data_IF_288347966112
#
_entry.id   IF_288347966112
#
_cell.length_a   1.000
_cell.length_b   1.000
_cell.length_c   1.000
_cell.angle_alpha   90.00
_cell.angle_beta   90.00
_cell.angle_gamma   90.00
#
_symmetry.space_group_name_H-M   'P 1'
#
loop_
_entity.id
_entity.type
_entity.pdbx_description
1 polymer ?
#
# COMPACT_ATOMS: atom_id res chain seq x y z
N UNK A 1 -27.92 0.78 -26.33
CA UNK A 1 -28.34 -0.35 -27.06
C UNK A 1 -26.43 -1.14 -26.85
N UNK A 2 -26.60 -2.67 -26.81
CA UNK A 2 -26.46 -2.94 -25.78
C UNK A 2 -24.63 -3.45 -25.94
N UNK A 3 -24.04 -3.61 -24.66
CA UNK A 3 -23.06 -3.79 -24.52
C UNK A 3 -22.85 -4.94 -22.67
N UNK A 4 -21.87 -5.90 -23.21
CA UNK A 4 -22.65 -7.31 -22.23
C UNK A 4 -21.03 -7.15 -21.47
N UNK A 5 -21.19 -7.77 -19.79
CA UNK A 5 -21.03 -8.40 -19.17
C UNK A 5 -21.44 -8.42 -18.05
N UNK A 6 -21.81 -9.76 -17.42
CA UNK A 6 -22.68 -10.09 -16.52
C UNK A 6 -21.32 -10.32 -15.06
N UNK A 7 -21.64 -8.95 -14.68
CA UNK A 7 -20.51 -8.87 -13.33
C UNK A 7 -21.63 -9.56 -11.70
N UNK A 8 -20.51 -10.17 -11.25
CA UNK A 8 -20.88 -11.26 -9.65
C UNK A 8 -19.57 -10.97 -9.21
N UNK A 9 -19.82 -9.36 -8.49
CA UNK A 9 -18.71 -9.34 -7.45
C UNK A 9 -18.02 -8.56 -8.42
N UNK A 10 -17.92 -7.01 -7.45
CA UNK A 10 -16.87 -5.90 -8.23
C UNK A 10 -16.15 -5.17 -6.72
N UNK A 11 -14.85 -4.85 -7.30
CA UNK A 11 -14.11 -4.17 -6.88
C UNK A 11 -13.70 -3.41 -6.96
N UNK A 12 -13.64 -1.92 -6.93
CA UNK A 12 -12.95 -0.82 -7.51
C UNK A 12 -11.37 -0.13 -6.72
N UNK A 13 -10.75 -0.16 -7.74
CA UNK A 13 -9.87 0.89 -6.98
C UNK A 13 -9.64 2.20 -7.59
N UNK A 14 -9.31 3.28 -6.44
CA UNK A 14 -9.56 4.56 -7.14
C UNK A 14 -8.72 5.58 -6.13
N UNK A 15 -7.79 5.87 -7.09
CA UNK A 15 -6.93 7.43 -6.26
C UNK A 15 -7.04 8.24 -6.28
N UNK A 16 -7.54 9.36 -4.80
CA UNK A 16 -7.91 10.16 -4.69
C UNK A 16 -7.51 11.68 -3.98
N UNK A 17 -8.10 12.32 -4.57
CA UNK A 17 -7.49 13.83 -4.03
C UNK A 17 -8.31 14.84 -3.65
N UNK A 18 -9.60 15.04 -2.54
CA UNK A 18 -10.22 16.25 -2.31
C UNK A 18 -11.69 15.62 -2.13
N UNK A 19 -12.88 16.24 -1.35
CA UNK A 19 -13.64 16.11 -1.05
C UNK A 19 -14.75 15.36 -1.78
N UNK A 20 -15.90 14.27 -1.38
CA UNK A 20 -16.97 13.68 -1.48
C UNK A 20 -16.54 12.97 -2.90
N UNK A 21 -15.85 12.06 -2.86
CA UNK A 21 -15.97 11.03 -4.18
C UNK A 21 -17.52 9.56 -4.33
N UNK A 22 -17.98 10.19 -5.56
CA UNK A 22 -19.01 8.63 -5.41
C UNK A 22 -18.34 7.90 -6.83
N UNK A 23 -18.05 7.13 -6.84
CA UNK A 23 -17.90 6.10 -7.91
C UNK A 23 -18.69 4.92 -7.26
N UNK A 24 -19.72 4.71 -8.02
CA UNK A 24 -20.59 3.60 -7.46
C UNK A 24 -21.51 3.31 -9.05
N UNK A 25 -21.85 1.29 -8.58
CA UNK A 25 -22.42 0.79 -9.70
C UNK A 25 -23.62 0.62 -9.56
N UNK A 26 -24.53 1.31 -10.19
CA UNK A 26 -26.16 1.07 -9.64
C UNK A 26 -26.75 0.07 -10.37
N UNK A 27 -28.03 0.06 -10.00
CA UNK A 27 -29.02 -0.51 -10.98
C UNK A 27 -30.22 0.44 -11.73
N UNK A 28 -29.91 0.03 -12.62
CA UNK A 28 -31.24 0.78 -13.62
C UNK A 28 -32.42 0.62 -13.52
N UNK A 29 -32.85 -0.74 -13.75
CA UNK A 29 -33.97 -1.47 -14.03
C UNK A 29 -34.85 -1.26 -13.02
N UNK A 30 -34.53 -0.53 -11.75
CA UNK A 30 -35.21 0.16 -10.78
C UNK A 30 -35.17 1.68 -10.77
N UNK A 31 -35.81 2.56 -11.17
CA UNK A 31 -35.58 4.16 -11.44
C UNK A 31 -36.16 4.58 -9.79
N UNK A 32 -36.59 4.20 -8.83
CA UNK A 32 -37.03 4.76 -7.64
C UNK A 32 -35.84 4.05 -6.45
N UNK A 33 -34.97 3.75 -6.68
CA UNK A 33 -33.77 3.59 -5.55
C UNK A 33 -32.46 3.53 -6.14
N UNK A 34 -31.84 4.79 -5.80
CA UNK A 34 -29.96 4.08 -6.29
C UNK A 34 -29.26 3.73 -4.96
N UNK A 35 -30.02 2.51 -3.92
CA UNK A 35 -30.02 2.24 -3.46
C UNK A 35 -29.29 0.01 -3.26
N UNK A 36 -29.22 0.36 -4.61
CA UNK A 36 -28.56 -0.96 -5.14
C UNK A 36 -27.73 -1.26 -5.81
N UNK A 37 -26.78 -2.29 -5.06
CA UNK A 37 -25.25 -2.50 -6.13
C UNK A 37 -24.34 -1.52 -5.05
N UNK A 38 -23.41 -0.59 -5.36
CA UNK A 38 -22.32 -0.78 -4.55
C UNK A 38 -22.22 1.00 -4.64
N UNK A 39 -21.42 1.75 -3.43
CA UNK A 39 -21.12 2.84 -3.82
C UNK A 39 -19.63 3.14 -2.73
N UNK A 40 -18.20 3.75 -3.37
CA UNK A 40 -17.65 4.33 -2.58
C UNK A 40 -17.25 5.99 -2.36
N UNK A 41 -17.07 6.18 -1.31
CA UNK A 41 -17.01 7.78 -1.22
C UNK A 41 -16.55 8.17 -0.43
N UNK A 42 -16.57 9.65 0.01
CA UNK A 42 -15.92 10.21 1.18
C UNK A 42 -17.15 11.17 1.57
N UNK A 43 -17.83 11.03 2.99
CA UNK A 43 -19.22 11.50 3.82
C UNK A 43 -18.47 11.80 4.59
N UNK A 44 -18.78 13.32 5.46
CA UNK A 44 -18.61 13.74 6.93
C UNK A 44 -19.85 12.44 7.78
N UNK A 45 -18.74 12.07 9.21
CA UNK A 45 -19.54 11.72 10.14
C UNK A 45 -19.71 12.72 11.18
N UNK A 46 -20.65 12.69 11.93
CA UNK A 46 -20.58 13.59 12.83
C UNK A 46 -20.86 12.95 14.17
N UNK A 47 -19.84 13.08 15.22
CA UNK A 47 -20.40 12.67 16.72
C UNK A 47 -19.80 14.49 17.11
N UNK A 48 -20.92 15.01 17.82
CA UNK A 48 -21.05 15.71 18.34
C UNK A 48 -19.87 16.87 18.32
N UNK A 49 -20.24 17.25 17.48
CA UNK A 49 -19.87 19.10 16.47
C UNK A 49 -18.68 18.64 15.59
N UNK A 50 -18.27 17.61 16.38
CA UNK A 50 -16.45 17.56 14.59
C UNK A 50 -17.38 16.94 13.52
N UNK A 51 -17.39 17.22 12.22
CA UNK A 51 -17.20 16.78 10.90
C UNK A 51 -16.38 16.44 10.32
N UNK A 52 -15.68 15.09 10.92
CA UNK A 52 -14.72 14.34 10.48
C UNK A 52 -15.16 13.55 9.02
N UNK A 53 -14.31 13.99 7.60
CA UNK A 53 -14.98 13.44 6.18
C UNK A 53 -14.04 12.04 6.32
N UNK A 54 -14.46 11.19 6.19
CA UNK A 54 -14.40 9.51 6.21
C UNK A 54 -14.26 8.92 4.84
N UNK A 55 -13.68 8.28 4.61
CA UNK A 55 -13.95 6.69 3.03
C UNK A 55 -15.12 6.17 3.73
N UNK A 56 -16.31 5.41 2.70
CA UNK A 56 -17.18 5.00 3.32
C UNK A 56 -17.19 3.70 1.70
N UNK A 57 -17.91 2.78 2.31
CA UNK A 57 -18.17 1.57 1.11
C UNK A 57 -19.54 1.01 1.32
N UNK A 58 -20.54 1.58 0.50
CA UNK A 58 -21.79 1.16 0.70
C UNK A 58 -22.23 -0.18 -0.25
N UNK A 59 -23.31 -0.89 0.31
CA UNK A 59 -23.37 -2.33 -0.50
C UNK A 59 -24.79 -3.11 -0.13
N UNK A 60 -25.65 -3.06 -1.23
CA UNK A 60 -26.81 -3.83 -1.33
C UNK A 60 -27.35 -4.54 -2.13
N UNK A 61 -26.70 -6.01 -1.41
CA UNK A 61 -27.11 -7.16 -2.53
C UNK A 61 -28.30 -6.83 -3.17
N UNK A 62 -29.08 -8.16 -4.36
CA UNK A 62 -30.26 -8.07 -5.17
C UNK A 62 -31.03 -8.68 -4.21
N UNK A 63 -30.90 -9.46 -3.03
CA UNK A 63 -31.76 -9.90 -1.90
C UNK A 63 -31.60 -9.11 -0.29
N UNK A 64 -30.88 -7.92 -0.30
CA UNK A 64 -30.66 -7.80 0.70
C UNK A 64 -32.17 -6.18 0.86
N UNK A 65 -32.58 -6.48 2.00
CA UNK A 65 -33.81 -5.33 2.51
C UNK A 65 -33.31 -4.10 3.07
N UNK A 66 -31.80 -4.43 3.06
CA UNK A 66 -30.89 -2.84 4.08
C UNK A 66 -29.96 -2.48 3.03
N UNK A 67 -29.52 -1.39 3.31
CA UNK A 67 -28.26 -0.63 2.53
C UNK A 67 -27.17 -0.80 4.17
N UNK A 68 -25.91 -1.55 3.62
CA UNK A 68 -24.95 -1.81 4.79
C UNK A 68 -23.96 -0.85 4.34
N UNK A 69 -23.36 0.54 5.01
CA UNK A 69 -21.88 1.29 4.62
C UNK A 69 -21.01 0.49 6.01
N UNK A 70 -19.98 0.42 5.41
CA UNK A 70 -18.83 0.56 6.31
C UNK A 70 -17.46 1.48 6.17
N UNK A 71 -17.16 2.01 7.22
CA UNK A 71 -16.93 3.44 7.26
C UNK A 71 -15.29 3.23 7.79
N UNK A 72 -14.20 3.66 6.91
CA UNK A 72 -12.63 4.01 7.14
C UNK A 72 -12.76 4.06 8.89
N UNK A 73 -12.31 3.87 9.79
CA UNK A 73 -11.48 3.84 11.24
C UNK A 73 -10.82 5.60 11.07
N UNK A 74 -10.18 5.67 9.77
CA UNK A 74 -9.21 6.75 9.77
C UNK A 74 -9.82 8.44 8.86
N UNK A 75 -9.65 9.22 9.70
CA UNK A 75 -10.00 9.94 8.50
C UNK A 75 -9.83 10.48 7.27
N UNK A 76 -9.97 11.66 6.38
CA UNK A 76 -10.19 11.41 5.38
C UNK A 76 -8.97 12.74 5.29
N UNK A 77 -7.71 12.81 4.57
CA UNK A 77 -6.84 14.13 4.69
C UNK A 77 -7.33 14.97 3.35
N UNK A 78 -7.48 15.99 3.09
CA UNK A 78 -7.09 16.49 2.00
C UNK A 78 -6.42 17.01 1.56
N UNK A 79 -5.96 16.77 -0.03
CA UNK A 79 -4.95 17.12 -0.64
C UNK A 79 -3.40 16.12 -0.84
N UNK A 80 -3.76 14.83 -0.17
CA UNK A 80 -2.76 13.60 -0.37
C UNK A 80 -3.52 12.76 -1.11
N UNK A 81 -2.54 11.96 -2.21
CA UNK A 81 -3.25 10.91 -2.60
C UNK A 81 -3.40 9.59 -1.59
N UNK A 82 -5.06 9.18 -2.00
CA UNK A 82 -4.77 8.13 -1.00
C UNK A 82 -5.75 6.73 -2.07
N UNK A 83 -4.75 5.71 -2.14
CA UNK A 83 -5.60 4.36 -2.97
C UNK A 83 -6.64 4.12 -2.10
N UNK A 84 -7.46 4.32 -2.58
CA UNK A 84 -8.64 3.33 -1.59
C UNK A 84 -9.32 2.13 -2.48
N UNK A 85 -9.52 0.92 -2.38
CA UNK A 85 -10.34 -0.29 -2.64
C UNK A 85 -11.03 -0.80 -2.16
N UNK A 86 -12.39 -1.37 -2.93
CA UNK A 86 -13.51 -2.35 -1.84
C UNK A 86 -13.48 -3.82 -2.57
N UNK A 87 -13.60 -4.78 -1.73
CA UNK A 87 -13.70 -5.76 -2.40
C UNK A 87 -14.93 -6.53 -1.53
N UNK A 88 -15.57 -7.11 -2.50
CA UNK A 88 -16.56 -8.18 -2.11
C UNK A 88 -16.83 -9.65 -2.43
N UNK A 89 -16.95 -10.38 -1.71
CA UNK A 89 -16.95 -11.96 -2.52
C UNK A 89 -17.91 -12.84 -1.89
N UNK A 90 -19.32 -12.41 -2.05
CA UNK A 90 -20.43 -12.78 -1.67
C UNK A 90 -20.87 -12.81 -0.10
N UNK A 91 -19.83 -13.00 0.61
CA UNK A 91 -19.79 -12.87 1.86
C UNK A 91 -19.34 -11.54 3.28
N UNK A 92 -17.98 -11.51 2.72
CA UNK A 92 -17.70 -10.34 2.86
C UNK A 92 -17.88 -9.16 2.24
N UNK A 93 -17.87 -7.94 2.86
CA UNK A 93 -17.45 -6.79 2.19
C UNK A 93 -17.08 -5.94 3.36
N UNK A 94 -15.45 -5.54 2.45
CA UNK A 94 -14.15 -4.79 3.11
C UNK A 94 -13.50 -3.70 1.87
N UNK A 95 -13.08 -2.73 3.14
CA UNK A 95 -12.78 -1.24 2.54
C UNK A 95 -11.07 -1.29 3.03
N UNK A 96 -10.43 -0.88 2.26
CA UNK A 96 -9.00 -0.59 2.21
C UNK A 96 -8.38 0.85 1.77
N UNK A 97 -7.63 1.33 3.01
CA UNK A 97 -7.03 2.07 2.49
C UNK A 97 -5.17 2.35 2.67
N UNK A 98 -5.01 3.00 1.52
CA UNK A 98 -3.20 2.64 1.27
C UNK A 98 -2.88 1.13 1.45
N UNK A 99 -3.68 0.06 1.11
CA UNK A 99 -3.33 -1.32 1.00
C UNK A 99 -3.96 -1.74 2.14
N UNK A 100 -4.27 -1.01 3.58
CA UNK A 100 -4.82 -1.70 4.75
C UNK A 100 -6.10 -1.56 5.01
N UNK A 101 -6.53 -3.09 5.23
CA UNK A 101 -7.70 -2.99 5.68
C UNK A 101 -8.38 -2.53 6.84
N UNK A 102 -8.86 -0.97 6.89
CA UNK A 102 -9.57 -0.23 7.72
C UNK A 102 -10.97 -0.85 7.88
N UNK A 103 -11.85 -1.53 7.42
CA UNK A 103 -13.31 -1.51 7.95
C UNK A 103 -13.69 -2.93 7.04
N UNK A 104 -14.44 -3.92 8.11
CA UNK A 104 -15.43 -5.39 7.68
C UNK A 104 -16.31 -5.30 7.88
N UNK A 105 -17.64 -6.00 7.23
CA UNK A 105 -18.83 -6.42 7.28
C UNK A 105 -19.01 -7.81 7.06
N UNK A 106 -19.73 -8.52 7.45
CA UNK A 106 -20.79 -9.55 6.79
C UNK A 106 -22.35 -9.29 6.71
N UNK A 107 -23.13 -8.33 6.71
CA UNK A 107 -24.71 -7.99 6.84
C UNK A 107 -24.71 -8.36 5.47
N UNK A 108 -24.15 -8.41 4.32
CA UNK A 108 -23.92 -8.34 3.35
C UNK A 108 -24.20 -9.98 2.41
N UNK A 109 -24.99 -10.41 1.89
CA UNK A 109 -24.52 -11.81 1.49
C UNK A 109 -25.00 -12.19 -0.21
N UNK A 110 -24.86 -13.25 -0.58
CA UNK A 110 -25.23 -13.37 -2.09
C UNK A 110 -24.98 -12.17 -3.17
N UNK A 111 -25.26 -12.36 -3.96
CA UNK A 111 -24.83 -11.48 -5.24
C UNK A 111 -25.68 -10.44 -5.43
N UNK A 112 -24.41 -9.02 -5.64
CA UNK A 112 -25.01 -7.82 -5.86
C UNK A 112 -26.28 -7.38 -7.17
N UNK A 113 -26.26 -8.23 -8.24
CA UNK A 113 -27.30 -8.66 -9.58
C UNK A 113 -27.61 -9.98 -9.47
N UNK A 114 -29.07 -10.09 -8.92
CA UNK A 114 -29.79 -11.19 -9.88
C UNK A 114 -29.00 -11.04 -11.28
N UNK A 115 -29.55 -12.35 -12.04
CA UNK A 115 -29.48 -12.67 -13.53
C UNK A 115 -30.68 -11.61 -14.17
N UNK A 116 -31.49 -10.92 -13.69
CA UNK A 116 -33.00 -10.14 -14.14
C UNK A 116 -31.65 -8.39 -13.77
N UNK A 117 -31.58 -8.34 -13.10
CA UNK A 117 -31.29 -6.55 -12.78
C UNK A 117 -30.06 -6.53 -13.35
N UNK A 118 -28.89 -7.50 -13.09
CA UNK A 118 -27.40 -7.45 -14.35
C UNK A 118 -27.34 -6.82 -15.78
N UNK A 119 -28.19 -6.91 -16.58
CA UNK A 119 -28.53 -6.44 -17.66
C UNK A 119 -28.75 -4.77 -17.79
N UNK A 120 -29.00 -3.86 -16.48
CA UNK A 120 -29.11 -2.89 -16.02
C UNK A 120 -28.22 -2.27 -15.25
N UNK A 121 -27.26 -2.20 -15.62
CA UNK A 121 -26.33 -1.69 -14.53
C UNK A 121 -25.58 -0.47 -14.71
N UNK A 122 -25.00 0.67 -14.47
CA UNK A 122 -24.33 1.91 -14.93
C UNK A 122 -23.18 2.06 -13.72
N UNK A 123 -21.65 2.09 -14.26
CA UNK A 123 -21.13 2.77 -13.60
C UNK A 123 -20.99 4.25 -13.72
N UNK A 124 -20.75 4.86 -12.53
CA UNK A 124 -20.76 6.31 -12.55
C UNK A 124 -19.45 6.91 -11.67
N UNK A 125 -19.01 7.51 -12.49
CA UNK A 125 -17.57 8.02 -11.23
C UNK A 125 -17.43 9.81 -11.27
N UNK A 126 -16.87 10.00 -9.87
CA UNK A 126 -16.74 11.33 -9.87
C UNK A 126 -18.33 12.23 -9.71
N UNK A 127 -19.61 11.37 -9.84
CA UNK A 127 -20.71 12.05 -8.83
C UNK A 127 -21.67 10.67 -9.25
N UNK A 128 -22.80 10.84 -8.35
CA UNK A 128 -24.20 10.04 -8.34
C UNK A 128 -25.10 10.88 -9.27
N UNK A 129 -26.56 10.41 -9.34
CA UNK A 129 -27.57 10.66 -9.78
C UNK A 129 -28.54 11.58 -8.65
N UNK A 130 -27.64 11.30 -7.34
CA UNK A 130 -28.54 12.89 -6.77
C UNK A 130 -27.49 13.91 -6.69
N UNK A 131 -26.53 14.22 -7.51
CA UNK A 131 -25.80 15.15 -7.56
C UNK A 131 -25.23 15.70 -6.37
N UNK A 132 -24.60 14.32 -5.82
CA UNK A 132 -23.30 14.72 -4.98
C UNK A 132 -21.89 14.58 -5.88
N UNK A 133 -21.29 15.70 -6.17
CA UNK A 133 -20.15 15.40 -6.96
C UNK A 133 -18.77 15.72 -6.41
N UNK A 134 -18.13 14.87 -7.21
CA UNK A 134 -16.53 14.50 -6.62
C UNK A 134 -15.75 16.17 -6.95
N UNK A 135 -15.50 17.13 -6.04
CA UNK A 135 -14.64 17.61 -6.39
C UNK A 135 -12.55 17.23 -6.19
N UNK A 136 -12.08 16.23 -6.55
CA UNK A 136 -10.97 16.18 -6.78
C UNK A 136 -10.05 15.02 -8.26
N UNK A 137 -8.80 15.28 -7.92
CA UNK A 137 -8.61 14.29 -8.81
C UNK A 137 -8.66 12.65 -9.00
N UNK A 138 -8.13 12.08 -9.87
CA UNK A 138 -8.24 10.51 -10.08
C UNK A 138 -7.30 10.50 -10.83
N UNK A 139 -6.44 9.05 -10.48
CA UNK A 139 -5.31 9.17 -11.77
C UNK A 139 -5.44 7.42 -12.53
N UNK A 140 -5.66 6.64 -11.49
CA UNK A 140 -6.22 5.11 -11.70
C UNK A 140 -7.51 4.45 -11.54
N UNK A 141 -8.37 4.10 -11.97
CA UNK A 141 -9.36 3.41 -12.13
C UNK A 141 -9.18 1.45 -12.27
N UNK A 142 -9.44 0.35 -11.61
CA UNK A 142 -9.72 -0.40 -11.73
C UNK A 142 -11.10 -1.45 -11.63
N UNK A 143 -11.13 -2.08 -12.19
CA UNK A 143 -12.49 -3.10 -11.78
C UNK A 143 -12.23 -4.79 -11.98
N UNK A 144 -12.00 -5.18 -11.05
CA UNK A 144 -11.89 -6.49 -11.07
C UNK A 144 -13.31 -7.68 -11.21
N UNK A 145 -13.40 -8.63 -11.77
CA UNK A 145 -14.82 -9.81 -11.82
C UNK A 145 -14.32 -10.64 -9.96
N UNK A 146 -13.57 -10.49 -9.68
CA UNK A 146 -13.17 -11.34 -7.88
C UNK A 146 -12.84 -10.31 -7.37
N UNK A 147 -12.98 -10.62 -6.01
CA UNK A 147 -12.18 -10.02 -4.87
C UNK A 147 -10.96 -10.32 -4.84
N UNK A 148 -9.82 -9.72 -4.96
CA UNK A 148 -8.83 -9.25 -4.89
C UNK A 148 -7.95 -9.75 -3.04
N UNK A 149 -7.33 -10.69 -2.75
CA UNK A 149 -6.72 -10.58 -1.35
C UNK A 149 -5.77 -8.92 -1.20
N UNK A 150 -5.96 -8.70 0.09
CA UNK A 150 -5.10 -7.77 0.23
C UNK A 150 -3.55 -7.99 -0.33
N UNK A 151 -2.84 -8.78 -0.49
CA UNK A 151 -1.89 -9.01 -0.90
C UNK A 151 -1.26 -8.23 -2.79
N UNK A 152 -2.92 -8.80 -2.93
CA UNK A 152 -3.04 -8.41 -4.71
C UNK A 152 -3.40 -7.01 -4.88
N UNK A 153 -3.95 -6.42 -3.97
CA UNK A 153 -4.47 -4.86 -3.94
C UNK A 153 -2.58 -4.20 -3.83
N UNK A 154 -2.07 -4.80 -2.44
CA UNK A 154 -0.58 -4.04 -2.06
C UNK A 154 0.12 -4.08 -3.65
N UNK A 155 0.16 -4.95 -4.03
CA UNK A 155 0.63 -5.46 -4.88
C UNK A 155 0.53 -4.20 -6.35
N UNK A 156 -1.01 -4.40 -7.03
CA UNK A 156 -0.87 -3.31 -7.92
C UNK A 156 -0.86 -1.99 -7.39
N UNK A 157 -1.39 -1.42 -6.17
CA UNK A 157 -0.65 -0.25 -5.55
C UNK A 157 0.59 0.49 -5.99
N UNK A 158 1.51 -0.55 -5.66
CA UNK A 158 3.01 -0.36 -5.53
C UNK A 158 3.63 -0.54 -6.73
N UNK A 159 3.17 -1.26 -8.07
CA UNK A 159 4.07 -1.79 -9.34
C UNK A 159 2.97 -1.47 -10.41
N UNK A 160 1.88 -0.87 -10.35
CA UNK A 160 1.09 -0.69 -11.66
C UNK A 160 0.51 -2.20 -11.97
N UNK A 161 -0.39 -2.22 -13.12
CA UNK A 161 -0.90 -3.76 -13.43
C UNK A 161 0.01 -4.38 -14.06
N UNK A 162 1.19 -3.44 -14.75
CA UNK A 162 1.65 -3.83 -16.27
C UNK A 162 2.65 -5.07 -15.75
N UNK A 163 3.06 -5.27 -14.58
CA UNK A 163 4.56 -5.88 -14.76
C UNK A 163 3.48 -7.37 -13.52
N UNK A 164 2.32 -7.95 -13.24
CA UNK A 164 1.73 -8.94 -12.53
C UNK A 164 0.81 -9.39 -13.03
N UNK A 165 0.69 -10.62 -13.60
CA UNK A 165 -0.24 -11.84 -13.41
C UNK A 165 -1.18 -11.32 -14.29
N UNK A 166 -1.82 -12.86 -14.27
CA UNK A 166 -3.41 -13.07 -14.71
C UNK A 166 -4.59 -12.07 -14.58
N UNK A 167 -4.51 -11.11 -15.40
CA UNK A 167 -5.19 -10.02 -16.24
C UNK A 167 -6.52 -10.76 -16.59
N UNK A 168 -6.89 -11.85 -16.55
CA UNK A 168 -7.84 -12.58 -16.99
C UNK A 168 -9.74 -12.25 -16.61
N UNK A 169 -9.19 -11.63 -15.24
CA UNK A 169 -10.46 -11.32 -14.59
C UNK A 169 -10.68 -9.91 -14.19
N UNK A 170 -9.85 -8.85 -15.00
CA UNK A 170 -9.75 -7.59 -14.56
C UNK A 170 -10.93 -7.36 -16.14
N UNK A 171 -11.77 -6.17 -15.62
CA UNK A 171 -13.26 -6.20 -16.28
C UNK A 171 -12.86 -4.46 -16.97
N UNK A 172 -12.54 -3.73 -16.52
CA UNK A 172 -12.26 -2.56 -16.76
C UNK A 172 -10.74 -1.70 -15.72
N UNK A 173 -9.60 -1.43 -16.81
CA UNK A 173 -8.66 -0.57 -16.42
C UNK A 173 -8.83 0.50 -17.04
N UNK A 174 -8.65 1.64 -16.63
CA UNK A 174 -8.33 3.61 -16.79
C UNK A 174 -7.70 4.43 -16.31
N UNK A 175 -6.65 4.81 -17.28
CA UNK A 175 -5.50 5.88 -17.12
C UNK A 175 -6.23 7.16 -16.92
N UNK A 176 -7.56 7.48 -17.96
CA UNK A 176 -8.04 8.58 -17.72
C UNK A 176 -7.66 10.02 -19.01
N UNK A 177 -7.01 8.99 -19.99
CA UNK A 177 -5.91 9.93 -21.20
C UNK A 177 -6.74 9.75 -22.05
N UNK A 178 -7.96 9.03 -21.79
CA UNK A 178 -8.81 8.90 -23.02
C UNK A 178 -10.33 8.85 -23.33
N UNK A 179 -10.74 9.68 -22.60
CA UNK A 179 -12.29 9.64 -21.15
C UNK A 179 -13.01 10.02 -22.47
N UNK A 180 -12.97 10.97 -23.13
CA UNK A 180 -14.03 11.03 -24.68
C UNK A 180 -14.13 10.02 -25.49
N UNK A 181 -13.76 9.29 -25.07
CA UNK A 181 -13.94 7.69 -26.18
C UNK A 181 -14.64 6.69 -25.49
N UNK A 182 -14.28 6.72 -24.03
CA UNK A 182 -14.36 5.47 -22.89
C UNK A 182 -15.65 5.80 -21.92
N UNK A 183 -16.15 7.17 -21.76
CA UNK A 183 -16.82 7.75 -20.68
C UNK A 183 -17.88 8.51 -21.39
N UNK A 184 -19.21 8.60 -21.04
CA UNK A 184 -20.44 9.83 -21.48
C UNK A 184 -20.51 10.56 -20.15
N UNK A 185 -20.26 11.66 -20.23
CA UNK A 185 -20.66 12.99 -19.52
C UNK A 185 -22.15 13.02 -18.89
N UNK A 186 -22.09 12.72 -18.03
CA UNK A 186 -23.66 12.32 -17.46
C UNK A 186 -24.33 14.24 -17.01
N UNK A 187 -23.20 14.93 -16.78
CA UNK A 187 -23.85 16.32 -16.32
C UNK A 187 -23.09 17.50 -16.84
N UNK A 188 -23.36 18.92 -17.52
CA UNK A 188 -22.82 19.63 -18.20
C UNK A 188 -22.65 19.38 -19.09
N UNK A 189 -22.55 18.30 -19.84
CA UNK A 189 -21.66 17.56 -21.00
C UNK A 189 -20.27 17.60 -21.08
N UNK A 190 -19.49 18.31 -19.97
CA UNK A 190 -17.81 18.57 -20.24
C UNK A 190 -17.51 17.34 -19.55
N UNK A 191 -15.93 17.14 -20.05
CA UNK A 191 -15.24 16.03 -19.61
C UNK A 191 -14.33 16.59 -18.37
N UNK A 192 -14.00 15.43 -16.96
CA UNK A 192 -13.10 16.33 -16.58
C UNK A 192 -11.53 16.99 -17.04
N UNK A 193 -10.81 17.82 -16.37
CA UNK A 193 -9.70 18.46 -17.49
C UNK A 193 -8.71 17.11 -16.69
N UNK A 194 -7.94 16.69 -17.81
CA UNK A 194 -6.71 16.41 -17.80
C UNK A 194 -5.67 16.87 -17.14
N UNK A 195 -5.17 16.55 -16.05
CA UNK A 195 -3.99 17.69 -15.31
C UNK A 195 -2.95 17.05 -15.32
N UNK A 196 -1.69 17.24 -15.86
CA UNK A 196 -0.68 16.18 -15.93
C UNK A 196 0.24 16.95 -14.62
N UNK A 197 0.06 16.50 -13.51
CA UNK A 197 0.90 16.46 -12.49
C UNK A 197 2.45 16.05 -12.20
N UNK A 198 3.60 16.69 -12.00
CA UNK A 198 5.50 16.37 -12.13
C UNK A 198 5.13 15.28 -10.65
N UNK A 199 3.98 15.32 -10.02
CA UNK A 199 4.45 13.94 -9.05
C UNK A 199 4.68 12.76 -9.55
N UNK A 200 6.10 12.83 -9.30
CA UNK A 200 6.42 11.44 -9.13
C UNK A 200 5.63 10.34 -8.40
N UNK A 201 5.83 9.00 -8.69
CA UNK A 201 4.76 8.00 -8.00
C UNK A 201 5.56 7.76 -6.46
N UNK A 202 6.97 8.15 -6.59
CA UNK A 202 7.37 8.72 -5.47
C UNK A 202 6.93 9.43 -4.34
N UNK A 203 6.44 10.67 -4.32
CA UNK A 203 5.39 11.24 -3.45
C UNK A 203 4.45 11.02 -3.11
N UNK A 204 3.60 9.91 -3.74
CA UNK A 204 2.26 8.53 -3.74
C UNK A 204 2.55 7.88 -1.91
N UNK A 205 3.69 7.60 -2.62
CA UNK A 205 4.28 6.25 -1.55
C UNK A 205 4.78 6.37 -0.33
N UNK A 206 5.55 7.89 -0.39
CA UNK A 206 5.78 8.38 1.22
C UNK A 206 4.94 8.85 1.89
N UNK A 207 3.67 8.60 1.51
CA UNK A 207 2.77 9.45 2.52
C UNK A 207 1.87 8.01 2.88
N UNK A 208 2.51 6.94 2.66
CA UNK A 208 1.97 5.46 2.85
C UNK A 208 2.52 5.67 4.20
N UNK A 209 2.86 6.05 5.13
CA UNK A 209 3.38 5.68 6.57
C UNK A 209 2.65 4.53 7.46
N UNK A 210 2.68 3.58 7.59
CA UNK A 210 2.11 2.85 8.51
C UNK A 210 2.23 3.45 9.95
N UNK A 211 0.88 4.35 10.38
CA UNK A 211 0.59 5.03 11.20
C UNK A 211 -0.14 3.69 12.18
N UNK A 212 0.50 3.52 13.52
CA UNK A 212 -0.13 1.98 14.42
C UNK A 212 -1.71 3.12 14.66
N UNK A 213 -2.39 2.17 14.76
CA UNK A 213 -4.20 2.90 14.81
C UNK A 213 -4.07 3.39 16.41
N UNK A 214 -4.86 4.51 16.12
CA UNK A 214 -5.21 5.02 17.77
C UNK A 214 -5.51 3.72 18.39
N UNK A 215 -5.13 3.86 19.84
CA UNK A 215 -5.83 3.28 20.53
C UNK A 215 -7.63 3.26 20.45
N UNK A 216 -8.67 1.99 20.65
CA UNK A 216 -9.54 2.17 20.27
C UNK A 216 -10.48 1.71 19.10
N UNK A 217 -9.76 1.08 17.78
CA UNK A 217 -10.02 1.25 16.28
C UNK A 217 -9.71 -0.38 16.24
N UNK A 218 -9.14 -1.26 17.01
CA UNK A 218 -8.29 -2.43 16.84
C UNK A 218 -9.50 -3.72 17.24
N UNK A 219 -10.14 -4.86 17.18
CA UNK A 219 -10.39 -5.75 17.73
C UNK A 219 -9.78 -6.08 19.04
N UNK A 220 -8.05 -5.37 19.22
CA UNK A 220 -7.41 -5.55 20.27
C UNK A 220 -8.22 -4.64 21.59
N UNK A 221 -8.62 -3.62 21.09
CA UNK A 221 -9.41 -2.32 21.96
C UNK A 221 -9.90 -2.74 22.65
N UNK A 222 -11.29 -3.69 22.18
CA UNK A 222 -13.09 -3.37 22.06
C UNK A 222 -12.89 -4.07 23.46
N UNK A 223 -13.03 -3.19 24.52
CA UNK A 223 -13.52 -3.27 26.24
C UNK A 223 -13.86 -4.89 26.44
N UNK A 224 -15.27 -5.05 25.49
CA UNK A 224 -15.56 -6.28 25.76
C UNK A 224 -14.88 -7.36 25.53
N UNK A 225 -14.01 -7.71 24.58
CA UNK A 225 -13.18 -8.31 24.18
C UNK A 225 -12.21 -8.67 24.53
N UNK A 226 -11.30 -7.45 25.41
CA UNK A 226 -10.45 -8.00 26.66
C UNK A 226 -11.02 -8.23 28.12
N UNK A 227 -11.94 -7.72 27.95
CA UNK A 227 -12.90 -8.07 29.36
C UNK A 227 -13.40 -9.82 29.36
N UNK A 228 -13.82 -10.06 28.42
CA UNK A 228 -13.86 -11.86 27.94
C UNK A 228 -12.72 -12.29 27.86
N UNK A 229 -11.94 -12.09 27.47
CA UNK A 229 -10.12 -12.67 27.51
C UNK A 229 -9.36 -12.36 28.89
N UNK A 230 -9.84 -11.80 29.52
CA UNK A 230 -9.80 -12.00 30.98
C UNK A 230 -10.47 -12.83 31.68
N UNK A 231 -11.77 -12.19 31.40
CA UNK A 231 -12.85 -13.20 32.14
C UNK A 231 -12.97 -15.00 31.86
N UNK A 232 -12.67 -15.11 30.58
CA UNK A 232 -12.53 -16.13 30.31
C UNK A 232 -11.07 -17.12 30.03
N UNK A 233 -10.76 -17.63 31.05
CA UNK A 233 -9.80 -18.26 31.51
C UNK A 233 -9.31 -19.61 30.29
N UNK A 234 -10.17 -20.19 29.37
CA UNK A 234 -9.90 -20.52 28.27
C UNK A 234 -9.11 -19.86 27.06
N UNK A 235 -9.42 -18.29 26.85
CA UNK A 235 -8.05 -17.76 26.48
C UNK A 235 -7.15 -17.61 26.79
N UNK A 236 -6.74 -17.22 28.13
CA UNK A 236 -5.74 -17.59 28.53
C UNK A 236 -4.88 -18.92 28.73
N UNK A 237 -5.34 -19.85 27.64
CA UNK A 237 -4.62 -21.41 27.73
C UNK A 237 -3.20 -21.11 27.44
N UNK A 238 -2.06 -22.06 27.52
CA UNK A 238 -0.75 -21.23 26.66
C UNK A 238 -1.12 -21.32 25.00
N UNK A 239 -0.24 -20.54 24.67
CA UNK A 239 0.01 -20.11 23.18
C UNK A 239 1.41 -20.26 22.51
N UNK A 240 1.29 -20.91 21.91
CA UNK A 240 2.84 -21.22 20.92
C UNK A 240 2.56 -20.31 19.75
N UNK A 241 3.58 -19.28 19.58
CA UNK A 241 4.05 -18.69 18.47
C UNK A 241 4.92 -19.31 17.30
N UNK A 242 4.50 -19.44 16.42
CA UNK A 242 5.49 -19.99 15.43
C UNK A 242 6.14 -19.71 14.60
N UNK A 243 7.49 -19.37 14.69
CA UNK A 243 8.06 -18.16 13.42
C UNK A 243 9.15 -18.88 12.47
N UNK A 244 9.38 -18.62 11.66
CA UNK A 244 11.06 -18.92 11.08
C UNK A 244 11.54 -17.51 10.69
N UNK A 245 13.47 -17.70 11.23
CA UNK A 245 13.79 -17.01 10.41
C UNK A 245 14.94 -17.45 8.94
N UNK A 246 14.58 -16.55 8.26
CA UNK A 246 15.60 -17.08 6.57
C UNK A 246 16.74 -16.64 6.92
N UNK A 247 17.85 -16.93 7.15
CA UNK A 247 19.54 -16.60 6.97
C UNK A 247 19.81 -16.88 5.62
N UNK A 248 20.33 -15.81 5.32
CA UNK A 248 21.18 -15.45 4.26
C UNK A 248 22.67 -15.95 4.73
N UNK A 249 23.44 -16.52 4.09
CA UNK A 249 24.98 -17.52 3.74
C UNK A 249 25.35 -16.51 2.34
N UNK A 250 26.69 -16.72 1.94
CA UNK A 250 27.24 -16.73 1.13
C UNK A 250 27.27 -18.19 0.53
N UNK A 251 27.85 -18.30 -0.89
CA UNK A 251 27.66 -19.85 -1.20
C UNK A 251 28.10 -20.30 -0.86
N UNK A 252 29.02 -20.26 -0.48
CA UNK A 252 30.02 -21.63 0.95
C UNK A 252 29.90 -21.69 2.19
N UNK A 253 28.59 -20.78 2.58
CA UNK A 253 28.13 -21.06 3.99
C UNK A 253 29.10 -20.55 4.81
N UNK A 254 29.83 -19.99 5.31
CA UNK A 254 30.81 -18.75 6.02
C UNK A 254 30.45 -18.12 6.79
N UNK A 255 29.50 -17.28 5.67
CA UNK A 255 29.48 -16.04 6.28
C UNK A 255 28.04 -15.38 6.47
N UNK A 256 27.32 -16.13 7.69
CA UNK A 256 25.67 -15.35 7.68
C UNK A 256 25.63 -14.17 7.47
N UNK A 257 24.12 -13.54 7.25
CA UNK A 257 23.35 -12.63 7.90
C UNK A 257 23.55 -12.17 9.42
N UNK A 258 23.29 -13.17 10.29
CA UNK A 258 23.00 -13.44 11.54
C UNK A 258 23.72 -14.29 12.32
N UNK A 259 24.11 -14.21 13.08
CA UNK A 259 24.99 -15.50 13.70
C UNK A 259 23.97 -16.15 14.69
N UNK A 260 24.20 -17.53 14.69
CA UNK A 260 23.07 -18.06 15.40
C UNK A 260 23.31 -17.99 17.03
N UNK A 261 24.35 -17.65 17.76
CA UNK A 261 24.03 -16.92 18.67
C UNK A 261 22.95 -15.60 18.97
N UNK A 262 23.30 -14.12 18.24
CA UNK A 262 22.34 -13.24 17.98
C UNK A 262 20.80 -14.07 18.29
N UNK A 263 20.42 -14.90 17.00
CA UNK A 263 19.09 -15.60 17.14
C UNK A 263 18.74 -16.45 17.96
N UNK A 264 19.51 -16.93 18.77
CA UNK A 264 19.44 -17.75 20.06
C UNK A 264 18.95 -16.34 20.83
N UNK A 265 19.92 -15.36 21.12
CA UNK A 265 19.67 -14.69 22.30
C UNK A 265 18.48 -13.41 21.97
N UNK A 266 17.84 -13.08 20.94
CA UNK A 266 16.76 -12.95 20.60
C UNK A 266 15.67 -13.33 20.79
N UNK A 267 16.04 -14.98 19.88
CA UNK A 267 14.70 -16.04 20.80
C UNK A 267 14.80 -15.77 21.99
N UNK A 268 15.77 -16.16 23.19
CA UNK A 268 15.08 -15.92 24.41
C UNK A 268 14.93 -14.92 24.99
N UNK A 269 15.14 -14.04 24.35
CA UNK A 269 14.20 -12.35 24.88
C UNK A 269 13.18 -12.42 24.78
N UNK A 270 12.29 -12.77 23.21
CA UNK A 270 11.09 -13.00 23.12
C UNK A 270 10.26 -13.86 24.24
N UNK A 271 10.96 -15.32 24.39
CA UNK A 271 10.01 -15.85 25.08
C UNK A 271 10.19 -15.53 26.87
N UNK A 272 11.11 -14.91 27.34
CA UNK A 272 11.44 -14.17 28.71
C UNK A 272 10.08 -13.10 28.82
N UNK A 273 9.81 -12.31 27.75
CA UNK A 273 9.06 -11.08 27.48
C UNK A 273 7.63 -11.16 27.54
N UNK A 274 7.13 -12.79 27.18
CA UNK A 274 5.84 -12.73 26.77
C UNK A 274 5.62 -14.57 27.84
N UNK A 275 6.25 -14.90 28.39
CA UNK A 275 6.22 -16.09 29.49
C UNK A 275 5.56 -15.28 30.47
N UNK A 276 5.18 -14.20 30.68
CA UNK A 276 3.91 -13.90 32.15
C UNK A 276 3.08 -13.99 31.39
N UNK A 277 2.83 -13.84 29.97
CA UNK A 277 1.44 -13.85 29.29
C UNK A 277 0.49 -15.27 28.83
N UNK A 278 2.01 -16.28 29.41
CA UNK A 278 1.28 -18.05 28.73
C UNK A 278 1.62 -17.77 27.40
N UNK A 279 2.46 -16.94 26.96
CA UNK A 279 2.57 -16.92 25.38
C UNK A 279 4.34 -17.79 25.49
N UNK A 280 4.30 -18.72 24.58
CA UNK A 280 5.49 -18.95 24.69
C UNK A 280 5.90 -19.19 22.76
N UNK A 281 7.16 -18.74 22.27
CA UNK A 281 7.72 -18.59 21.00
C UNK A 281 8.28 -20.25 20.43
N UNK A 282 7.94 -20.73 19.34
CA UNK A 282 8.46 -21.87 18.76
C UNK A 282 9.18 -21.36 17.42
N UNK A 283 10.87 -21.21 17.31
CA UNK A 283 11.44 -20.68 16.14
C UNK A 283 11.65 -21.86 15.20
N UNK A 284 12.07 -21.57 14.04
CA UNK A 284 12.57 -23.01 13.15
C UNK A 284 13.43 -21.37 12.10
N UNK A 285 14.42 -22.21 11.76
CA UNK A 285 15.71 -21.52 10.61
C UNK A 285 15.90 -22.02 9.43
N UNK A 286 15.78 -21.32 8.72
CA UNK A 286 15.75 -22.13 7.20
C UNK A 286 17.08 -21.04 6.81
N UNK A 287 17.67 -21.57 6.41
CA UNK A 287 19.67 -21.04 5.94
C UNK A 287 19.40 -20.73 4.28
N UNK A 288 19.62 -19.90 3.81
CA UNK A 288 19.52 -19.82 2.04
C UNK A 288 21.22 -19.13 1.66
N UNK A 289 21.72 -19.99 0.95
CA UNK A 289 23.07 -19.83 0.49
C UNK A 289 22.98 -19.21 -0.87
N UNK A 290 23.36 -17.98 -0.97
CA UNK A 290 23.10 -17.25 -2.10
C UNK A 290 24.01 -15.60 -1.57
N UNK A 291 25.42 -15.93 -2.08
CA UNK A 291 26.33 -14.77 -1.97
C UNK A 291 25.53 -13.44 -2.83
N UNK A 292 24.78 -13.63 -3.84
CA UNK A 292 24.29 -12.30 -4.48
C UNK A 292 23.23 -11.85 -3.64
N UNK A 293 21.91 -12.23 -3.10
CA UNK A 293 21.37 -12.35 -2.08
C UNK A 293 21.50 -11.74 -0.81
N UNK A 294 22.87 -12.50 -0.52
CA UNK A 294 23.13 -11.44 0.72
C UNK A 294 24.04 -10.52 0.78
N UNK A 295 24.34 -10.13 -0.63
CA UNK A 295 25.16 -8.81 -0.64
C UNK A 295 24.38 -7.78 -0.91
N UNK A 296 22.83 -8.59 -2.11
CA UNK A 296 21.54 -7.74 -2.46
C UNK A 296 21.62 -6.40 -0.98
N UNK A 297 21.39 -5.01 -1.10
CA UNK A 297 20.62 -4.04 -0.34
C UNK A 297 19.44 -4.26 -0.35
N UNK A 298 18.33 -4.80 0.22
CA UNK A 298 17.02 -4.60 0.00
C UNK A 298 16.43 -3.31 1.05
N UNK A 299 16.18 -2.29 0.60
CA UNK A 299 15.65 -0.77 0.48
C UNK A 299 14.34 -1.47 0.35
N UNK A 300 13.34 -1.31 1.18
CA UNK A 300 11.52 -1.48 1.00
C UNK A 300 11.51 -0.16 0.56
N UNK A 301 10.70 -0.14 -0.92
CA UNK A 301 10.23 0.64 -1.87
C UNK A 301 11.38 1.71 -2.49
N UNK A 302 12.55 1.57 -2.07
CA UNK A 302 13.66 2.11 -2.93
C UNK A 302 14.16 1.02 -4.17
N UNK A 303 13.90 1.93 -5.59
CA UNK A 303 14.91 1.10 -6.38
C UNK A 303 15.75 1.66 -6.42
N UNK A 304 16.63 0.50 -7.06
CA UNK A 304 18.29 0.71 -7.14
C UNK A 304 18.27 1.25 -8.11
N UNK A 305 17.55 1.50 -9.51
CA UNK A 305 18.10 2.50 -10.15
C UNK A 305 17.57 3.43 -10.03
N UNK A 306 17.32 3.87 -8.69
CA UNK A 306 17.27 5.50 -8.91
C UNK A 306 18.15 6.03 -7.54
N UNK A 307 18.73 5.62 -7.12
CA UNK A 307 20.15 5.77 -6.43
C UNK A 307 20.75 6.57 -6.94
N UNK A 308 21.20 7.88 -7.00
CA UNK A 308 22.23 8.65 -7.82
C UNK A 308 21.83 8.79 -9.27
N UNK A 309 20.49 9.31 -9.71
CA UNK A 309 19.99 9.20 -10.67
C UNK A 309 19.69 10.46 -11.20
N UNK A 310 20.26 11.55 -10.62
CA UNK A 310 20.07 13.06 -10.64
C UNK A 310 18.82 13.86 -10.42
N UNK A 311 17.97 12.69 -10.28
CA UNK A 311 17.15 13.49 -9.19
C UNK A 311 16.98 12.73 -7.43
N UNK A 312 16.20 13.88 -6.52
CA UNK A 312 16.25 13.27 -5.15
C UNK A 312 14.82 12.20 -4.94
N UNK A 313 15.10 11.18 -4.85
CA UNK A 313 13.99 10.43 -4.82
C UNK A 313 13.95 10.31 -2.93
N UNK A 314 12.20 10.40 -2.30
CA UNK A 314 12.82 10.57 -1.41
C UNK A 314 12.49 8.91 -0.61
N UNK A 315 12.44 7.81 -1.42
CA UNK A 315 12.47 6.79 -1.11
C UNK A 315 13.60 6.12 -0.59
N UNK A 316 14.72 6.19 -1.78
CA UNK A 316 16.32 6.57 -1.18
C UNK A 316 17.04 7.54 -0.77
N UNK A 317 15.99 8.38 0.24
CA UNK A 317 16.83 9.49 0.96
C UNK A 317 16.90 8.84 2.36
N UNK A 318 17.85 7.75 2.57
CA UNK A 318 18.46 6.78 3.46
C UNK A 318 20.20 6.95 3.67
N UNK A 319 20.66 6.63 4.94
CA UNK A 319 21.92 6.55 4.82
C UNK A 319 23.06 5.28 4.59
N UNK A 320 21.63 3.97 4.18
CA UNK A 320 22.31 3.15 3.36
C UNK A 320 22.60 3.24 1.64
N UNK A 321 21.69 4.76 1.65
CA UNK A 321 21.81 4.70 -0.48
C UNK A 321 22.93 6.08 -0.45
N UNK A 322 23.33 6.49 1.12
CA UNK A 322 23.95 7.77 0.61
C UNK A 322 23.32 9.00 0.52
N UNK A 323 21.88 9.16 1.33
CA UNK A 323 20.92 10.02 0.55
C UNK A 323 20.41 9.90 -0.57
N UNK A 324 20.55 9.02 -0.96
CA UNK A 324 20.49 9.06 -2.88
C UNK A 324 21.53 9.70 -3.67
N UNK A 325 22.95 8.96 -3.37
CA UNK A 325 24.07 9.66 -3.79
C UNK A 325 24.46 11.28 -3.44
N UNK A 326 23.48 11.90 -2.44
CA UNK A 326 23.73 12.65 -1.70
C UNK A 326 22.38 13.85 -2.74
N UNK A 327 22.11 13.40 -3.98
CA UNK A 327 21.27 14.44 -4.32
C UNK A 327 19.89 14.72 -3.52
N UNK A 328 19.57 13.78 -2.30
CA UNK A 328 18.32 14.22 -1.12
C UNK A 328 18.93 15.28 -0.11
N UNK A 329 20.65 15.26 -0.15
CA UNK A 329 20.91 16.20 1.09
C UNK A 329 20.59 17.85 0.32
N UNK A 330 20.54 18.97 1.47
CA UNK A 330 20.89 20.02 0.81
C UNK A 330 22.13 20.10 1.19
N UNK A 331 23.10 20.68 0.29
CA UNK A 331 24.53 21.24 0.22
C UNK A 331 24.64 21.81 1.10
N UNK A 332 25.04 21.43 2.62
CA UNK A 332 25.16 22.22 3.98
C UNK A 332 26.44 21.49 4.64
N UNK A 333 26.78 20.46 4.42
CA UNK A 333 27.49 19.55 4.90
C UNK A 333 28.42 19.24 3.66
N UNK A 334 29.33 20.55 4.22
CA UNK A 334 31.15 19.64 3.76
C UNK A 334 31.60 18.41 4.34
N UNK A 335 32.47 17.86 2.74
CA UNK A 335 33.35 17.28 3.34
C UNK A 335 34.84 17.84 3.40
N UNK A 336 35.30 17.96 4.58
CA UNK A 336 36.60 17.80 4.90
C UNK A 336 37.73 17.98 3.67
N UNK A 337 38.66 18.80 3.35
CA UNK A 337 39.45 18.31 2.70
C UNK A 337 40.56 17.59 2.93
N UNK A 338 40.56 17.16 4.24
CA UNK A 338 41.90 16.11 4.43
C UNK A 338 40.95 14.74 4.55
N UNK A 339 39.78 14.38 4.13
CA UNK A 339 39.19 13.35 3.87
C UNK A 339 39.00 13.08 2.38
N UNK A 340 38.61 13.78 1.50
CA UNK A 340 38.55 13.62 0.28
C UNK A 340 39.86 13.07 -0.19
N UNK A 341 39.56 12.20 -0.93
CA UNK A 341 40.63 11.06 -1.61
C UNK A 341 42.37 10.20 -0.88
N UNK A 342 41.56 10.34 0.46
CA UNK A 342 42.34 9.92 1.43
C UNK A 342 42.91 8.43 1.61
N UNK A 343 42.16 7.61 0.50
CA UNK A 343 42.59 6.30 0.57
C UNK A 343 41.23 5.24 1.60
N UNK A 344 40.60 6.15 1.90
CA UNK A 344 39.34 5.37 2.64
C UNK A 344 37.98 6.05 2.44
N UNK A 345 37.15 5.13 2.21
CA UNK A 345 35.64 5.58 1.89
C UNK A 345 34.80 6.23 2.80
N UNK A 346 35.46 7.37 3.13
CA UNK A 346 34.48 8.66 4.26
C UNK A 346 32.91 9.03 3.46
N UNK A 347 32.18 8.07 4.68
CA UNK A 347 30.74 8.35 4.52
C UNK A 347 30.15 9.62 4.17
N UNK A 348 30.97 10.74 4.80
CA UNK A 348 30.47 11.98 4.98
C UNK A 348 30.72 13.01 3.05
N UNK A 349 31.72 12.33 2.28
CA UNK A 349 32.55 12.37 1.12
C UNK A 349 31.71 11.48 -0.09
N UNK A 350 30.89 10.73 0.33
CA UNK A 350 30.63 9.42 -0.88
C UNK A 350 29.08 10.21 -1.19
N UNK A 351 29.52 11.23 -1.95
CA UNK A 351 28.34 12.11 -2.89
C UNK A 351 28.74 12.38 -3.82
N UNK A 352 28.17 12.38 -5.07
CA UNK A 352 28.30 12.79 -6.13
C UNK A 352 29.44 14.60 -6.60
N UNK A 353 28.99 15.18 -5.45
CA UNK A 353 29.83 16.39 -5.38
C UNK A 353 31.12 16.39 -4.60
N UNK A 354 31.38 15.27 -4.51
CA UNK A 354 33.05 15.13 -4.18
C UNK A 354 33.43 13.74 -5.10
N UNK A 355 32.57 13.30 -5.93
CA UNK A 355 33.14 12.49 -6.70
C UNK A 355 33.17 10.89 -6.11
N UNK A 356 32.04 10.52 -5.14
CA UNK A 356 31.99 9.20 -4.28
C UNK A 356 33.78 9.25 -3.28
N UNK A 357 33.90 10.58 -2.76
CA UNK A 357 35.63 10.52 -2.32
C UNK A 357 36.30 9.91 -3.09
N UNK A 358 36.20 11.22 -4.05
CA UNK A 358 37.72 10.99 -4.97
C UNK A 358 37.49 9.77 -5.81
N UNK A 359 36.39 8.73 -6.13
CA UNK A 359 36.33 7.32 -6.28
C UNK A 359 36.84 6.46 -5.01
N UNK A 360 37.29 6.56 -4.20
CA UNK A 360 37.46 5.62 -2.90
C UNK A 360 36.38 5.05 -2.58
N UNK A 361 35.31 5.31 -2.73
CA UNK A 361 33.86 4.56 -2.24
C UNK A 361 33.44 3.72 -3.30
N UNK A 362 33.91 3.62 -4.54
CA UNK A 362 33.93 2.68 -5.19
C UNK A 362 35.03 2.11 -5.64
N UNK A 363 36.47 2.14 -5.16
CA UNK A 363 37.25 1.03 -5.15
C UNK A 363 37.29 -0.01 -4.29
N UNK A 364 37.30 -1.11 -4.94
CA UNK A 364 37.41 -2.78 -4.57
C UNK A 364 38.32 -2.88 -3.58
N UNK A 365 40.03 -2.40 -3.94
CA UNK A 365 40.95 -1.97 -3.00
C UNK A 365 40.72 -1.62 -1.87
N UNK A 366 40.13 -0.91 -1.41
CA UNK A 366 39.87 0.10 -0.99
C UNK A 366 38.57 -0.05 0.74
N UNK A 367 37.14 -0.08 -0.62
CA UNK A 367 36.27 -0.80 0.37
C UNK A 367 34.92 -1.82 -0.22
N UNK A 368 34.44 -2.18 0.68
CA UNK A 368 33.05 -2.95 0.17
C UNK A 368 32.20 -2.57 -0.84
N UNK A 369 32.51 -2.24 -1.97
CA UNK A 369 31.82 -1.38 -2.79
C UNK A 369 30.52 -1.96 -3.14
N UNK A 370 30.30 -2.81 -2.56
CA UNK A 370 28.53 -3.87 -2.48
C UNK A 370 27.75 -2.63 -1.14
N UNK A 371 28.25 -1.97 -0.89
CA UNK A 371 27.74 -0.97 -0.09
C UNK A 371 27.79 0.45 0.10
N UNK A 372 29.21 0.53 -0.22
CA UNK A 372 29.45 1.97 -0.37
C UNK A 372 29.97 2.33 -1.96
N UNK A 373 29.66 1.81 -2.31
CA UNK A 373 29.60 2.32 -4.07
C UNK A 373 27.93 2.84 -4.40
N UNK A 374 28.14 3.94 -4.56
CA UNK A 374 26.72 4.45 -4.81
C UNK A 374 26.67 5.36 -6.62
N UNK A 375 27.60 5.66 -7.01
CA UNK A 375 28.08 6.35 -7.99
C UNK A 375 27.38 5.08 -9.71
N UNK A 376 26.70 5.25 -10.15
CA UNK A 376 25.66 5.29 -11.19
C UNK A 376 26.99 4.56 -12.20
N UNK A 377 27.52 5.03 -13.03
CA UNK A 377 28.92 5.12 -13.70
C UNK A 377 29.68 3.92 -13.31
N UNK A 378 29.68 4.03 -11.94
CA UNK A 378 30.91 2.60 -11.75
C UNK A 378 30.28 1.51 -11.79
N UNK A 379 31.84 0.89 -12.81
CA UNK A 379 31.18 -0.96 -12.95
C UNK A 379 31.17 -1.79 -11.66
N UNK A 380 31.64 -1.06 -10.15
CA UNK A 380 31.76 -1.65 -9.08
C UNK A 380 30.92 -1.45 -8.54
N UNK A 381 29.46 -0.52 -8.92
CA UNK A 381 28.29 -0.65 -7.89
C UNK A 381 27.59 -2.17 -8.29
N UNK A 382 27.59 -2.54 -6.58
CA UNK A 382 27.19 -3.94 -6.59
C UNK A 382 25.74 -3.48 -6.42
N UNK A 383 24.25 -4.10 -6.13
CA UNK A 383 23.21 -3.61 -6.01
C UNK A 383 22.27 -4.91 -5.82
#
# INVERSE_FOLDING_TARGET
MCVWTTLHNSLLVLVSNTCHLPAGLYDKCFYASSDRGWLLGIKAVSDQANRDPRFFFSLKTDRAHKLTTITSNAPYTPNQWSHVAITYNGLFMKLYVNGAQVAVSRDQSGEIFSPLTKKCKVLMIGGNALNHNYRGTMEHLSLWHRALSQREIIRYMGHGLSQFGDLSQLVIHENFESMSRRWLTVKDGSCPRLEYSDRSLAAVLSDAELKPPPCGQTVCDNVEVITNYYQLWSFRKPKTVRYRVINVYDDDGRWPTITDHQINLQHQHLNNAFRVYNISWERTVHNVYNSSLRNRLILANCDISKVGDEECDPECNHTLTGFDAGYCKRQTARCPEYKQGNGVCDPECNWDNFYYDHGDCCNPNITDVTKTCFNPASPHRYF
#
